data_IF_927114690519
#
_entry.id   IF_927114690519
#
_cell.length_a   1.000
_cell.length_b   1.000
_cell.length_c   1.000
_cell.angle_alpha   90.00
_cell.angle_beta   90.00
_cell.angle_gamma   90.00
#
_symmetry.space_group_name_H-M   'P 1'
#
loop_
_entity.id
_entity.type
_entity.pdbx_description
1 polymer ?
#
# COMPACT_ATOMS: atom_id res chain seq x y z
N UNK A 1 -39.92 10.24 43.47
CA UNK A 1 -39.02 9.97 43.08
C UNK A 1 -38.26 8.24 42.88
N UNK A 2 -37.73 7.95 41.44
CA UNK A 2 -37.45 6.91 41.58
C UNK A 2 -36.09 7.07 41.23
N UNK A 3 -35.07 6.13 42.10
CA UNK A 3 -33.79 5.87 41.45
C UNK A 3 -33.71 4.84 40.78
N UNK A 4 -32.85 5.44 39.29
CA UNK A 4 -32.47 4.37 38.21
C UNK A 4 -31.34 4.16 38.66
N UNK A 5 -30.77 2.76 39.00
CA UNK A 5 -29.49 2.19 39.22
C UNK A 5 -28.74 2.29 37.40
N UNK A 6 -27.46 2.67 37.49
CA UNK A 6 -26.97 2.28 36.31
C UNK A 6 -25.70 2.01 36.54
N UNK A 7 -25.74 0.24 35.83
CA UNK A 7 -24.98 -0.93 36.42
C UNK A 7 -23.68 -0.41 35.01
N UNK A 8 -22.44 -0.42 36.08
CA UNK A 8 -21.40 -0.49 35.20
C UNK A 8 -20.83 -1.38 34.30
N UNK A 9 -20.39 -1.81 33.23
CA UNK A 9 -20.36 -2.67 32.72
C UNK A 9 -18.72 -2.81 33.12
N UNK A 10 -18.03 -3.88 32.98
CA UNK A 10 -16.32 -3.88 33.30
C UNK A 10 -15.73 -3.67 32.25
N UNK A 11 -14.74 -2.70 32.44
CA UNK A 11 -13.45 -2.60 32.03
C UNK A 11 -12.63 -3.57 31.39
N UNK A 12 -12.47 -3.78 30.26
CA UNK A 12 -12.20 -4.74 29.86
C UNK A 12 -10.47 -4.23 29.81
N UNK A 13 -9.68 -5.10 30.72
CA UNK A 13 -8.06 -4.80 30.97
C UNK A 13 -7.42 -5.02 29.80
N UNK A 14 -6.37 -3.83 29.75
CA UNK A 14 -5.81 -3.76 28.66
C UNK A 14 -4.94 -5.10 27.48
N UNK A 15 -5.10 -5.36 26.88
CA UNK A 15 -4.00 -6.24 25.78
C UNK A 15 -3.14 -5.24 25.36
N UNK A 16 -1.62 -5.65 25.80
CA UNK A 16 -0.67 -4.58 25.46
C UNK A 16 -0.33 -5.64 24.00
N UNK A 17 -0.43 -4.30 23.00
CA UNK A 17 0.21 -4.72 21.30
C UNK A 17 0.88 -5.64 21.29
N UNK A 18 0.77 -6.67 20.76
CA UNK A 18 1.67 -8.13 20.50
C UNK A 18 2.67 -7.85 20.62
N UNK A 19 3.86 -8.37 21.26
CA UNK A 19 5.28 -8.09 20.42
C UNK A 19 5.58 -8.29 19.11
N UNK A 20 5.02 -8.85 18.11
CA UNK A 20 4.78 -9.13 16.71
C UNK A 20 4.31 -8.51 16.38
N UNK A 21 3.63 -7.18 16.55
CA UNK A 21 3.46 -6.24 15.98
C UNK A 21 4.33 -5.46 15.88
N UNK A 22 5.08 -5.16 17.16
CA UNK A 22 6.33 -4.55 17.15
C UNK A 22 7.58 -4.81 16.72
N UNK A 23 7.65 -6.00 15.58
CA UNK A 23 8.33 -7.05 15.44
C UNK A 23 7.62 -6.63 13.78
N UNK A 24 6.61 -6.42 13.58
CA UNK A 24 6.46 -6.23 11.98
C UNK A 24 6.88 -4.74 11.64
N UNK A 25 6.65 -3.93 12.88
CA UNK A 25 7.63 -2.41 12.44
C UNK A 25 8.87 -2.34 12.29
N UNK A 26 9.55 -3.85 13.23
CA UNK A 26 10.89 -3.86 12.85
C UNK A 26 11.62 -5.16 11.64
N UNK A 27 10.71 -5.88 11.22
CA UNK A 27 11.22 -6.41 10.23
C UNK A 27 10.90 -6.17 8.98
N UNK A 28 9.22 -5.82 8.67
CA UNK A 28 9.26 -5.85 7.48
C UNK A 28 9.78 -4.03 6.25
N UNK A 29 10.71 -3.87 7.24
CA UNK A 29 10.95 -2.19 6.38
C UNK A 29 12.52 -2.05 7.28
N UNK A 30 13.47 -2.53 6.97
CA UNK A 30 14.72 -1.98 6.71
C UNK A 30 15.32 -1.21 5.27
N UNK A 31 15.30 -0.05 5.60
CA UNK A 31 15.95 0.91 4.55
C UNK A 31 17.33 0.15 4.57
N UNK A 32 18.20 -0.06 3.58
CA UNK A 32 19.67 -0.33 3.18
C UNK A 32 20.03 1.73 3.30
N UNK A 33 20.63 0.91 4.70
CA UNK A 33 21.91 2.64 5.15
C UNK A 33 22.96 2.45 4.31
N UNK A 34 22.75 3.46 3.32
CA UNK A 34 23.99 3.68 2.42
C UNK A 34 24.87 4.14 3.06
N UNK A 35 26.14 3.10 2.74
CA UNK A 35 27.77 4.08 2.75
C UNK A 35 28.03 5.16 1.64
N UNK A 36 28.48 5.95 2.48
CA UNK A 36 28.83 7.17 1.99
C UNK A 36 30.01 6.73 0.34
N UNK A 37 29.40 7.37 -0.63
CA UNK A 37 29.94 7.48 -2.21
C UNK A 37 31.53 7.84 -1.92
N UNK A 38 32.23 7.29 -2.67
CA UNK A 38 33.86 8.10 -3.19
C UNK A 38 33.29 8.62 -4.54
N UNK A 39 33.92 9.51 -4.85
CA UNK A 39 33.68 9.99 -6.48
C UNK A 39 34.43 9.40 -7.31
N UNK A 40 33.84 9.75 -8.63
CA UNK A 40 35.03 9.52 -10.07
C UNK A 40 34.96 7.77 -10.56
N UNK A 41 34.45 7.69 -11.38
CA UNK A 41 35.37 7.24 -13.07
C UNK A 41 34.48 7.39 -14.53
N UNK A 42 34.28 8.12 -15.05
CA UNK A 42 33.72 7.94 -16.71
C UNK A 42 34.00 6.61 -17.10
N UNK A 43 33.34 5.94 -18.22
CA UNK A 43 33.81 5.34 -18.77
C UNK A 43 32.46 5.31 -20.09
N UNK A 44 32.35 5.27 -20.91
CA UNK A 44 31.52 5.30 -21.92
C UNK A 44 31.41 4.21 -22.99
N UNK A 45 30.55 3.33 -23.39
CA UNK A 45 30.24 2.80 -24.67
C UNK A 45 29.13 2.10 -25.22
N UNK A 46 29.00 2.29 -26.29
CA UNK A 46 27.65 2.43 -26.97
C UNK A 46 27.13 0.84 -27.31
N UNK A 47 25.94 0.60 -26.97
CA UNK A 47 25.55 -0.79 -27.70
C UNK A 47 24.61 -1.20 -28.69
N UNK A 48 24.26 -1.21 -30.38
CA UNK A 48 23.16 -1.38 -30.70
C UNK A 48 22.72 -2.33 -30.73
N UNK A 49 21.27 -2.88 -30.74
CA UNK A 49 21.29 -4.51 -31.35
C UNK A 49 19.98 -4.24 -32.37
N UNK A 50 20.36 -4.92 -33.64
CA UNK A 50 19.46 -4.70 -34.43
C UNK A 50 19.00 -6.52 -34.16
N UNK A 51 17.47 -7.00 -33.96
CA UNK A 51 17.14 -8.01 -34.68
C UNK A 51 16.50 -8.48 -35.60
N UNK A 52 17.08 -9.56 -36.38
CA UNK A 52 16.59 -9.97 -37.44
C UNK A 52 15.73 -11.25 -36.83
N UNK A 53 14.57 -11.55 -37.47
CA UNK A 53 14.25 -12.72 -37.30
C UNK A 53 13.67 -13.66 -38.44
N UNK A 54 14.35 -15.09 -38.81
CA UNK A 54 14.24 -15.68 -40.03
C UNK A 54 14.05 -17.25 -39.57
N UNK A 55 12.99 -17.69 -39.86
CA UNK A 55 12.50 -19.28 -39.04
C UNK A 55 12.99 -20.36 -40.26
N UNK A 56 13.58 -21.23 -39.47
CA UNK A 56 13.49 -22.82 -40.08
C UNK A 56 13.47 -23.91 -39.07
N UNK A 57 12.28 -24.52 -39.78
CA UNK A 57 12.14 -26.08 -39.31
C UNK A 57 13.06 -27.11 -38.77
N UNK A 58 12.60 -28.45 -37.94
CA UNK A 58 13.70 -29.18 -37.60
C UNK A 58 14.20 -30.22 -38.49
N UNK A 59 14.98 -31.30 -38.00
CA UNK A 59 14.50 -32.62 -37.60
C UNK A 59 15.27 -33.13 -36.48
N UNK A 60 15.14 -34.34 -36.11
CA UNK A 60 15.85 -35.59 -34.86
C UNK A 60 16.01 -36.54 -36.31
N UNK A 61 16.44 -37.56 -35.51
CA UNK A 61 17.36 -38.13 -34.15
C UNK A 61 18.26 -38.60 -33.79
N UNK A 62 19.36 -38.38 -32.29
CA UNK A 62 20.22 -39.40 -31.83
C UNK A 62 20.30 -40.63 -32.14
N UNK A 63 21.63 -41.41 -32.04
CA UNK A 63 22.13 -41.42 -30.50
C UNK A 63 24.33 -41.30 -30.01
N UNK A 64 24.83 -41.42 -29.13
CA UNK A 64 25.71 -42.34 -28.29
C UNK A 64 26.50 -41.19 -27.82
N UNK A 65 27.14 -41.88 -26.64
CA UNK A 65 28.16 -42.04 -25.74
C UNK A 65 28.09 -41.26 -23.89
N UNK A 66 29.00 -42.04 -23.05
CA UNK A 66 28.96 -41.68 -21.98
C UNK A 66 30.05 -40.88 -21.24
N UNK A 67 29.39 -40.45 -20.13
CA UNK A 67 30.59 -40.57 -18.76
C UNK A 67 30.04 -39.09 -17.74
N UNK A 68 30.41 -39.15 -16.63
CA UNK A 68 29.91 -38.51 -15.46
C UNK A 68 30.96 -37.31 -15.28
N UNK A 69 30.61 -36.42 -14.94
CA UNK A 69 31.34 -35.64 -14.26
C UNK A 69 30.49 -34.60 -13.18
N UNK A 70 30.76 -34.46 -11.88
CA UNK A 70 30.34 -33.87 -11.06
C UNK A 70 30.16 -32.04 -11.14
N UNK A 71 29.02 -31.85 -11.22
CA UNK A 71 29.18 -30.35 -11.00
C UNK A 71 27.92 -29.81 -9.91
N UNK A 72 28.68 -29.38 -8.89
CA UNK A 72 27.65 -28.53 -8.40
C UNK A 72 26.72 -27.37 -9.13
N UNK A 73 25.08 -27.96 -8.66
CA UNK A 73 24.10 -27.48 -9.73
C UNK A 73 24.37 -25.94 -9.29
N UNK A 74 24.41 -25.18 -10.11
CA UNK A 74 24.24 -23.32 -10.32
C UNK A 74 22.25 -23.85 -10.11
N UNK A 75 22.07 -22.75 -9.01
CA UNK A 75 20.46 -22.60 -9.05
C UNK A 75 19.57 -22.50 -10.31
N UNK A 76 18.67 -23.04 -10.53
CA UNK A 76 17.90 -23.51 -11.71
C UNK A 76 17.43 -22.32 -12.14
N UNK A 77 17.15 -21.38 -13.38
CA UNK A 77 16.82 -19.88 -13.30
C UNK A 77 14.94 -19.99 -12.87
N UNK A 78 14.45 -21.42 -12.62
CA UNK A 78 12.86 -21.15 -12.19
C UNK A 78 13.41 -20.91 -10.61
N UNK A 79 14.17 -21.31 -9.80
CA UNK A 79 14.48 -20.70 -8.67
C UNK A 79 14.86 -19.40 -8.67
N UNK A 80 15.12 -18.96 -9.42
CA UNK A 80 15.80 -17.65 -9.38
C UNK A 80 14.36 -16.46 -9.89
N UNK A 81 13.89 -17.16 -10.34
CA UNK A 81 12.60 -16.04 -10.45
C UNK A 81 11.24 -16.52 -9.77
N UNK A 82 11.35 -17.31 -8.95
CA UNK A 82 10.01 -17.88 -8.08
C UNK A 82 11.10 -16.90 -6.47
N UNK A 83 12.54 -16.93 -6.46
CA UNK A 83 13.01 -15.99 -5.75
C UNK A 83 12.49 -14.24 -6.04
N UNK A 84 12.62 -13.78 -6.77
CA UNK A 84 12.46 -12.45 -7.68
C UNK A 84 11.05 -12.14 -7.53
N UNK A 85 10.26 -13.34 -7.96
CA UNK A 85 8.07 -13.11 -7.72
C UNK A 85 8.25 -12.75 -6.03
N UNK A 86 8.85 -13.54 -5.22
CA UNK A 86 8.82 -13.11 -3.40
C UNK A 86 9.07 -12.49 -3.29
N UNK A 87 10.34 -11.69 -3.57
CA UNK A 87 10.73 -10.53 -3.50
C UNK A 87 9.60 -8.82 -3.79
N UNK A 88 8.83 -9.65 -4.66
CA UNK A 88 7.86 -8.30 -5.23
C UNK A 88 6.68 -8.47 -4.29
N UNK A 89 6.29 -9.91 -3.95
CA UNK A 89 4.90 -10.40 -3.34
C UNK A 89 4.45 -10.13 -2.07
N UNK A 90 3.92 -8.90 -1.59
CA UNK A 90 3.33 -8.72 -0.26
C UNK A 90 2.56 -9.96 0.25
N UNK A 91 3.81 -10.60 1.24
CA UNK A 91 3.24 -11.96 2.16
C UNK A 91 2.54 -11.28 3.24
N UNK A 92 1.14 -11.97 3.51
CA UNK A 92 0.94 -11.23 5.34
C UNK A 92 1.97 -12.43 5.99
N UNK A 93 1.36 -12.03 7.35
CA UNK A 93 1.86 -13.03 8.23
C UNK A 93 0.72 -14.24 7.98
N UNK A 94 1.20 -15.30 8.62
CA UNK A 94 1.07 -16.70 8.94
C UNK A 94 0.66 -17.40 7.31
N UNK A 95 1.56 -16.76 6.38
CA UNK A 95 1.29 -17.68 4.89
C UNK A 95 2.94 -18.14 4.80
N UNK A 96 3.28 -19.00 4.58
CA UNK A 96 4.43 -20.09 4.19
C UNK A 96 4.65 -19.50 2.56
N UNK A 97 6.02 -18.33 2.54
CA UNK A 97 5.83 -18.36 0.87
C UNK A 97 6.50 -19.60 0.23
N UNK A 98 6.85 -20.48 0.84
CA UNK A 98 7.02 -21.75 -0.46
C UNK A 98 5.66 -22.06 -0.73
N UNK A 99 4.82 -22.00 -0.36
CA UNK A 99 2.91 -22.46 -0.28
C UNK A 99 2.28 -21.33 -1.34
N UNK A 100 2.71 -20.21 -1.73
CA UNK A 100 2.08 -19.21 -1.94
C UNK A 100 1.86 -19.75 -3.55
N UNK A 101 0.81 -19.87 -4.38
CA UNK A 101 0.48 -20.07 -5.68
C UNK A 101 -0.19 -18.64 -5.96
N UNK A 102 -0.53 -18.81 -7.88
CA UNK A 102 -0.90 -17.52 -8.22
C UNK A 102 -2.51 -17.35 -7.84
N UNK A 103 -2.88 -18.26 -7.25
CA UNK A 103 -5.08 -18.16 -6.90
C UNK A 103 -4.86 -17.42 -6.03
N UNK A 104 -3.94 -17.50 -4.60
CA UNK A 104 -3.81 -16.91 -3.60
C UNK A 104 -3.43 -15.29 -3.56
N UNK A 105 -3.24 -14.84 -4.95
CA UNK A 105 -2.70 -13.65 -5.02
C UNK A 105 -3.72 -12.39 -5.78
N UNK A 106 -4.16 -11.85 -4.71
CA UNK A 106 -5.60 -10.45 -5.29
C UNK A 106 -4.93 -9.99 -6.53
N UNK A 107 -6.43 -10.05 -7.12
CA UNK A 107 -5.99 -9.49 -8.45
C UNK A 107 -5.68 -7.84 -8.94
N UNK A 108 -4.62 -7.72 -9.66
CA UNK A 108 -4.23 -6.04 -9.30
C UNK A 108 -3.00 -5.72 -8.73
N UNK A 109 -2.93 -6.70 -8.38
CA UNK A 109 -1.77 -6.22 -6.74
C UNK A 109 -0.67 -7.37 -6.93
N UNK A 110 -0.23 -6.94 -5.54
CA UNK A 110 0.68 -7.84 -5.32
C UNK A 110 0.81 -8.56 -4.05
N UNK A 111 -0.33 -8.67 -3.60
CA UNK A 111 -0.95 -8.89 -2.06
C UNK A 111 -1.63 -10.64 -2.19
N UNK A 112 -0.65 -11.24 -1.56
CA UNK A 112 -1.34 -12.48 -0.96
C UNK A 112 -2.14 -12.57 0.17
N UNK A 113 -3.20 -13.31 -0.06
CA UNK A 113 -4.26 -13.83 0.51
C UNK A 113 -4.36 -14.86 1.64
N UNK A 114 -3.73 -14.47 2.74
CA UNK A 114 -3.72 -15.41 4.26
C UNK A 114 -4.47 -16.18 4.81
N UNK A 115 -4.51 -16.41 6.14
CA UNK A 115 -5.34 -16.86 7.23
C UNK A 115 -6.41 -15.76 7.81
N UNK A 116 -5.62 -14.78 7.66
CA UNK A 116 -6.40 -13.56 8.49
C UNK A 116 -7.53 -13.02 7.57
N UNK A 117 -7.38 -13.10 6.09
CA UNK A 117 -8.08 -12.68 5.20
C UNK A 117 -9.90 -13.27 5.49
N UNK A 118 -10.77 -12.52 5.96
CA UNK A 118 -12.48 -12.71 5.90
C UNK A 118 -13.09 -11.54 6.92
N UNK A 119 -14.26 -11.26 6.71
CA UNK A 119 -14.99 -10.23 7.49
C UNK A 119 -15.09 -8.66 6.72
N UNK A 120 -14.90 -8.76 5.11
CA UNK A 120 -14.60 -7.86 4.85
C UNK A 120 -15.67 -6.38 4.20
N UNK A 121 -16.79 -7.53 4.82
CA UNK A 121 -17.87 -6.34 3.84
C UNK A 121 -18.24 -5.36 5.03
N UNK A 122 -18.76 -3.80 4.26
CA UNK A 122 -18.92 -2.64 4.76
C UNK A 122 -20.54 -3.01 5.04
N UNK A 123 -21.17 -2.83 5.94
CA UNK A 123 -22.47 -2.94 6.40
C UNK A 123 -22.85 -1.62 6.37
N UNK A 124 -22.11 -0.90 7.25
CA UNK A 124 -22.60 0.02 7.91
C UNK A 124 -21.64 1.29 8.18
N UNK A 125 -21.41 2.44 7.57
CA UNK A 125 -20.45 3.27 8.06
C UNK A 125 -21.14 5.03 8.37
N UNK A 126 -20.80 5.44 9.46
CA UNK A 126 -21.30 6.65 10.37
C UNK A 126 -19.90 7.87 10.27
N UNK A 127 -20.41 8.68 9.68
CA UNK A 127 -19.42 10.34 9.96
C UNK A 127 -19.17 10.73 11.82
N UNK A 128 -18.55 10.22 12.47
CA UNK A 128 -18.15 10.55 13.87
C UNK A 128 -17.56 12.11 14.17
N UNK A 129 -16.70 12.30 13.45
CA UNK A 129 -16.10 13.91 13.81
C UNK A 129 -15.13 14.25 12.54
N UNK A 130 -14.92 15.45 12.89
CA UNK A 130 -13.44 16.15 12.09
C UNK A 130 -12.46 16.93 13.17
N UNK A 131 -11.61 16.52 13.12
CA UNK A 131 -10.39 16.61 14.42
C UNK A 131 -9.31 17.59 13.47
N UNK A 132 -8.98 19.24 14.16
CA UNK A 132 -8.31 19.94 13.57
C UNK A 132 -6.48 19.32 14.43
N UNK A 133 -6.76 18.51 15.34
CA UNK A 133 -5.42 18.29 16.05
C UNK A 133 -5.50 16.80 16.29
N UNK A 134 -4.63 16.42 16.36
CA UNK A 134 -4.43 14.23 16.27
C UNK A 134 -5.18 14.02 18.20
N UNK A 135 -4.70 14.55 18.90
CA UNK A 135 -5.56 14.54 20.49
C UNK A 135 -6.51 15.16 20.16
N UNK A 136 -7.07 15.69 19.38
CA UNK A 136 -8.70 15.29 19.41
C UNK A 136 -9.81 14.57 18.65
N UNK A 137 -8.80 13.63 18.34
CA UNK A 137 -9.44 12.18 17.39
C UNK A 137 -10.38 11.38 18.41
N UNK A 138 -11.01 10.56 18.11
CA UNK A 138 -11.94 9.76 18.76
C UNK A 138 -10.59 8.57 19.48
N UNK A 139 -10.90 7.93 20.89
CA UNK A 139 -9.98 7.27 21.42
C UNK A 139 -10.96 5.87 21.87
N UNK A 140 -11.24 5.50 21.22
CA UNK A 140 -12.19 4.18 21.73
C UNK A 140 -11.38 2.58 21.05
N UNK A 141 -9.89 2.69 20.96
CA UNK A 141 -9.04 1.67 21.34
C UNK A 141 -9.69 0.82 19.78
N UNK A 142 -10.13 1.30 18.62
CA UNK A 142 -10.70 0.75 17.45
C UNK A 142 -9.48 1.05 16.69
N UNK A 143 -9.41 -0.29 16.08
CA UNK A 143 -8.18 -0.25 14.90
C UNK A 143 -8.93 0.92 13.35
N UNK A 144 -7.72 1.63 12.97
CA UNK A 144 -8.03 2.66 11.95
C UNK A 144 -6.77 2.20 10.46
N UNK A 145 -7.74 2.86 9.25
CA UNK A 145 -6.99 2.60 8.63
C UNK A 145 -6.76 4.19 8.26
N UNK A 146 -5.60 4.73 7.73
CA UNK A 146 -5.67 6.28 7.11
C UNK A 146 -5.83 6.28 5.68
N UNK A 147 -6.83 6.62 5.30
CA UNK A 147 -6.51 7.45 3.59
C UNK A 147 -5.69 8.82 3.50
N UNK A 148 -4.70 8.76 2.59
CA UNK A 148 -3.64 9.42 2.44
C UNK A 148 -3.26 9.59 0.80
N UNK A 149 -2.96 10.86 0.62
CA UNK A 149 -2.33 11.44 -0.87
C UNK A 149 -2.72 12.76 -1.33
N UNK A 150 -2.19 12.62 -2.08
CA UNK A 150 -2.27 14.01 -2.85
C UNK A 150 -3.57 14.94 -2.80
N UNK A 151 -3.91 16.15 -3.62
CA UNK A 151 -5.09 16.60 -3.35
C UNK A 151 -5.40 16.18 -4.80
N UNK A 152 -7.05 15.84 -4.85
CA UNK A 152 -7.41 15.29 -5.96
C UNK A 152 -7.23 13.80 -6.76
N UNK A 153 -6.24 13.11 -5.62
CA UNK A 153 -5.59 11.12 -6.13
C UNK A 153 -7.04 10.78 -6.02
N UNK A 154 -8.23 11.14 -5.55
CA UNK A 154 -8.97 10.46 -5.48
C UNK A 154 -9.51 9.55 -4.08
N UNK A 155 -9.02 10.38 -3.04
CA UNK A 155 -9.61 10.01 -1.82
C UNK A 155 -10.69 9.73 -1.41
N UNK A 156 -12.03 10.67 -1.51
CA UNK A 156 -12.99 10.63 -1.00
C UNK A 156 -13.94 10.16 -1.73
N UNK A 157 -13.54 9.97 -3.31
CA UNK A 157 -14.37 9.22 -4.06
C UNK A 157 -13.74 7.37 -4.16
N UNK A 158 -12.48 7.51 -3.22
CA UNK A 158 -12.40 5.89 -3.08
C UNK A 158 -13.30 5.24 -1.70
N UNK A 159 -13.43 6.71 -0.54
CA UNK A 159 -14.23 6.09 0.74
C UNK A 159 -15.63 5.80 -0.07
N UNK A 160 -16.28 6.49 -0.74
CA UNK A 160 -17.58 6.67 -0.99
C UNK A 160 -17.83 5.32 -1.87
N UNK A 161 -17.03 4.94 -2.49
CA UNK A 161 -16.82 3.14 -3.77
C UNK A 161 -16.67 2.39 -2.18
N UNK A 162 -15.72 2.36 -1.49
CA UNK A 162 -15.18 1.53 -0.38
C UNK A 162 -16.88 1.13 0.54
N UNK A 163 -17.80 2.34 1.09
CA UNK A 163 -18.70 2.61 1.25
C UNK A 163 -19.82 1.78 1.06
N UNK A 164 -19.90 1.97 -0.87
CA UNK A 164 -21.01 1.62 -1.29
C UNK A 164 -22.51 2.91 -1.18
N UNK A 165 -21.74 3.81 -0.69
CA UNK A 165 -22.90 5.17 -0.22
C UNK A 165 -22.26 6.24 -0.38
N UNK A 166 -22.95 6.68 -1.68
CA UNK A 166 -23.33 8.04 -2.42
C UNK A 166 -22.90 9.16 -1.35
N UNK A 167 -21.96 9.88 -1.15
CA UNK A 167 -21.89 11.14 -0.31
C UNK A 167 -21.56 11.41 1.12
N UNK A 168 -20.75 9.98 1.38
CA UNK A 168 -20.11 9.94 2.90
C UNK A 168 -18.89 10.93 3.19
N UNK A 169 -18.74 10.78 2.42
CA UNK A 169 -17.16 11.34 2.46
C UNK A 169 -17.58 12.95 0.95
N UNK A 170 -17.27 13.97 0.97
CA UNK A 170 -17.68 15.25 0.24
C UNK A 170 -16.45 15.12 -0.90
N UNK A 171 -17.06 14.93 -2.05
CA UNK A 171 -16.22 15.34 -3.23
C UNK A 171 -16.08 16.41 -3.56
N UNK A 172 -15.43 17.36 -3.05
CA UNK A 172 -15.31 18.59 -3.93
C UNK A 172 -13.75 18.67 -4.78
N UNK A 173 -13.93 18.93 -5.85
CA UNK A 173 -13.19 19.59 -7.15
C UNK A 173 -12.43 20.47 -6.72
N UNK A 174 -12.43 20.94 -5.85
CA UNK A 174 -11.97 22.36 -5.57
C UNK A 174 -10.58 22.05 -4.71
N UNK A 175 -9.19 21.81 -4.94
CA UNK A 175 -8.46 21.47 -3.37
C UNK A 175 -8.23 22.35 -2.80
N UNK A 176 -8.46 22.01 -1.47
CA UNK A 176 -7.95 23.29 -0.34
C UNK A 176 -8.66 22.78 0.89
N UNK A 177 -9.70 22.38 0.42
CA UNK A 177 -11.09 22.22 1.65
C UNK A 177 -10.76 21.67 3.00
N UNK A 178 -10.04 20.11 2.86
CA UNK A 178 -10.15 18.85 3.99
C UNK A 178 -8.67 19.34 4.78
N UNK A 179 -8.73 20.42 5.87
CA UNK A 179 -7.72 20.69 6.85
C UNK A 179 -7.72 20.06 7.77
N UNK A 180 -8.99 18.95 8.20
CA UNK A 180 -9.55 18.52 9.38
C UNK A 180 -9.12 17.07 8.66
N UNK A 181 -8.72 15.94 10.20
CA UNK A 181 -9.14 14.87 9.87
C UNK A 181 -10.48 13.84 10.23
N UNK A 182 -11.16 13.97 9.51
CA UNK A 182 -12.05 12.84 9.06
C UNK A 182 -12.09 11.26 9.78
N UNK A 183 -13.09 11.08 11.17
CA UNK A 183 -13.27 9.73 11.02
C UNK A 183 -14.56 9.39 10.65
N UNK A 184 -14.86 8.11 10.19
CA UNK A 184 -15.92 7.18 9.80
C UNK A 184 -15.68 6.22 10.34
N UNK A 185 -16.55 5.93 11.03
CA UNK A 185 -17.46 4.73 12.14
C UNK A 185 -17.67 3.21 10.93
N UNK A 186 -16.81 2.27 10.65
CA UNK A 186 -17.10 1.61 9.94
C UNK A 186 -17.82 0.30 10.64
N UNK A 187 -18.60 -0.70 10.59
CA UNK A 187 -19.72 -1.83 11.01
C UNK A 187 -19.63 -1.58 12.73
N UNK A 188 -19.42 -0.06 13.33
CA UNK A 188 -19.30 -0.26 14.62
C UNK A 188 -18.06 -0.81 15.40
N UNK A 189 -16.69 -1.05 14.40
CA UNK A 189 -15.93 -2.20 15.09
C UNK A 189 -14.36 -1.32 14.45
N UNK A 190 -14.28 -0.45 13.28
CA UNK A 190 -13.29 0.06 12.99
C UNK A 190 -13.48 1.11 12.21
N UNK A 191 -12.35 2.14 12.00
CA UNK A 191 -12.10 3.49 11.63
C UNK A 191 -11.63 3.57 10.20
N UNK A 192 -12.25 4.27 9.50
CA UNK A 192 -11.93 5.32 8.17
C UNK A 192 -11.32 6.32 8.52
N UNK A 193 -10.25 6.74 8.50
CA UNK A 193 -9.77 7.98 8.25
C UNK A 193 -9.37 8.95 7.13
N UNK A 194 -9.81 9.94 7.29
CA UNK A 194 -9.65 10.53 5.99
C UNK A 194 -8.78 11.90 5.93
N UNK A 195 -7.43 11.53 5.92
CA UNK A 195 -6.45 12.67 6.40
C UNK A 195 -6.48 13.67 5.35
N UNK A 196 -5.84 15.05 5.49
CA UNK A 196 -5.80 16.05 4.59
C UNK A 196 -4.56 15.50 3.83
N UNK A 197 -5.12 16.11 2.84
CA UNK A 197 -4.21 15.87 1.47
C UNK A 197 -2.93 16.61 1.17
N UNK A 198 -1.75 15.84 0.97
CA UNK A 198 -0.77 16.62 0.79
C UNK A 198 -0.88 17.30 -0.77
N UNK A 199 0.42 18.80 -1.30
CA UNK A 199 0.85 18.64 -2.35
C UNK A 199 0.03 20.12 -3.06
N UNK A 200 -0.54 21.02 -1.80
CA UNK A 200 -1.81 21.66 -2.86
C UNK A 200 -1.16 22.86 -3.10
N UNK A 201 -1.29 23.19 -4.84
CA UNK A 201 -1.02 24.36 -5.55
C UNK A 201 -0.90 25.73 -5.05
N UNK A 202 -1.67 26.02 -4.20
CA UNK A 202 -1.75 27.50 -3.10
C UNK A 202 -0.70 27.68 -2.15
N UNK A 203 -0.03 26.82 -1.14
CA UNK A 203 0.32 26.56 -0.12
C UNK A 203 1.74 27.03 -0.24
N UNK A 204 2.42 28.15 0.69
CA UNK A 204 3.33 28.84 0.99
C UNK A 204 4.47 27.81 0.84
N UNK A 205 5.75 27.90 0.25
CA UNK A 205 6.87 27.15 -0.45
C UNK A 205 7.25 25.61 1.76
N UNK A 206 7.02 26.70 2.49
CA UNK A 206 7.53 26.07 3.68
C UNK A 206 6.25 25.22 4.13
N UNK A 207 4.60 25.35 3.27
CA UNK A 207 3.61 24.32 3.44
C UNK A 207 3.57 23.52 2.48
N UNK A 208 4.48 23.22 1.22
CA UNK A 208 4.70 22.28 0.40
C UNK A 208 5.14 21.00 0.78
N UNK A 209 6.49 21.15 1.53
CA UNK A 209 6.88 20.45 2.01
C UNK A 209 6.39 19.59 3.56
N UNK A 210 5.86 21.05 4.68
CA UNK A 210 4.80 20.48 5.44
C UNK A 210 3.77 19.83 5.62
N UNK A 211 3.33 18.61 5.57
CA UNK A 211 2.95 17.85 5.90
C UNK A 211 2.34 18.45 7.04
N UNK A 212 1.90 18.87 7.49
CA UNK A 212 1.60 19.66 8.66
C UNK A 212 2.09 18.78 10.03
N UNK A 213 2.75 19.36 10.93
CA UNK A 213 3.00 18.86 12.08
C UNK A 213 1.96 17.96 12.96
N UNK A 214 1.03 18.38 13.06
CA UNK A 214 -0.18 17.72 12.95
C UNK A 214 -0.26 16.38 12.48
N UNK A 215 -0.22 15.89 10.86
CA UNK A 215 -0.34 14.88 9.94
C UNK A 215 1.08 13.75 10.55
N UNK A 216 1.80 14.48 10.57
CA UNK A 216 3.12 13.84 11.18
C UNK A 216 2.86 13.27 12.79
N UNK A 217 2.38 13.92 13.40
CA UNK A 217 2.01 13.20 15.39
C UNK A 217 0.76 12.77 14.92
N UNK A 218 0.05 12.63 13.76
CA UNK A 218 -1.20 11.79 14.39
C UNK A 218 -0.44 10.01 13.85
N UNK A 219 0.77 10.07 12.44
CA UNK A 219 1.40 8.74 12.42
C UNK A 219 2.14 8.25 13.64
N UNK A 220 2.75 9.07 14.04
CA UNK A 220 4.11 8.72 15.28
C UNK A 220 3.17 8.38 16.62
N UNK A 221 2.11 8.69 16.86
CA UNK A 221 1.26 8.50 17.95
C UNK A 221 0.27 8.23 18.45
N UNK A 222 -0.52 7.55 16.86
CA UNK A 222 -1.65 6.50 17.04
C UNK A 222 -1.39 4.82 16.97
N UNK A 223 -1.25 4.88 18.01
CA UNK A 223 -0.93 3.10 18.53
C UNK A 223 -2.52 2.43 17.54
N UNK A 224 -3.65 3.18 17.53
CA UNK A 224 -4.40 2.01 16.92
C UNK A 224 -4.05 2.16 15.26
N UNK A 225 -3.51 3.11 14.62
CA UNK A 225 -3.36 2.89 13.34
C UNK A 225 -2.92 1.57 12.69
N UNK A 226 -3.58 0.39 12.17
CA UNK A 226 -3.29 -0.10 11.65
C UNK A 226 -2.39 -0.48 10.12
N UNK A 227 -2.74 0.30 9.36
CA UNK A 227 -1.88 1.22 7.98
C UNK A 227 -2.46 2.49 7.36
N UNK A 228 -1.24 2.47 7.12
CA UNK A 228 -1.94 3.95 5.90
C UNK A 228 -2.13 3.16 4.43
N UNK A 229 -3.01 3.85 3.85
CA UNK A 229 -3.65 3.53 2.57
C UNK A 229 -3.39 4.79 1.77
N UNK A 230 -2.00 4.94 0.73
CA UNK A 230 -1.20 5.98 0.15
C UNK A 230 -1.46 5.70 -1.12
N UNK A 231 -2.91 6.31 -1.40
CA UNK A 231 -3.55 6.83 -2.77
C UNK A 231 -2.27 7.55 -3.72
N UNK A 232 -2.25 6.72 -4.70
CA UNK A 232 -1.49 6.94 -5.99
C UNK A 232 -1.80 7.25 -7.44
N UNK A 233 -1.85 8.63 -8.54
CA UNK A 233 -2.73 8.67 -9.43
C UNK A 233 -2.26 7.75 -10.53
N UNK A 234 -2.58 6.84 -10.75
CA UNK A 234 -1.94 5.96 -11.97
C UNK A 234 -2.29 6.78 -13.63
N UNK A 235 -2.67 7.54 -13.53
CA UNK A 235 -3.24 8.25 -14.70
C UNK A 235 -1.96 9.62 -15.24
N UNK A 236 -0.96 9.62 -14.19
CA UNK A 236 0.36 10.49 -14.59
C UNK A 236 1.56 9.86 -14.34
N UNK A 237 2.48 10.11 -14.89
CA UNK A 237 3.95 9.28 -14.27
C UNK A 237 4.14 9.42 -12.61
N UNK A 238 4.83 9.16 -12.43
CA UNK A 238 5.36 8.52 -10.56
C UNK A 238 5.64 10.73 -10.39
N UNK A 239 5.03 10.69 -9.35
CA UNK A 239 5.64 11.98 -8.95
C UNK A 239 6.29 11.81 -7.57
N UNK A 240 7.54 13.17 -7.64
CA UNK A 240 8.20 13.08 -6.57
C UNK A 240 7.93 13.07 -5.22
N UNK A 241 6.50 14.13 -5.09
CA UNK A 241 6.00 13.98 -3.67
C UNK A 241 5.59 12.77 -3.59
N UNK A 242 5.02 12.61 -4.51
CA UNK A 242 4.22 10.62 -4.01
C UNK A 242 5.52 9.60 -3.28
N UNK A 243 6.46 9.53 -3.79
CA UNK A 243 7.62 9.08 -3.41
C UNK A 243 8.41 9.73 -2.42
N UNK A 244 8.36 10.92 -1.93
CA UNK A 244 9.07 11.48 -0.92
C UNK A 244 8.02 11.13 0.50
N UNK A 245 6.93 11.15 0.13
CA UNK A 245 5.88 10.33 1.21
C UNK A 245 6.11 8.88 1.18
N UNK A 246 5.53 8.22 0.24
CA UNK A 246 5.88 6.72 0.65
C UNK A 246 7.73 6.73 1.73
N UNK A 247 8.57 7.11 0.98
CA UNK A 247 9.69 7.09 2.06
C UNK A 247 10.04 7.24 3.42
N UNK A 248 8.97 8.45 3.39
CA UNK A 248 8.83 9.27 4.83
C UNK A 248 8.23 7.90 5.47
N UNK A 249 6.96 7.62 5.41
CA UNK A 249 6.20 6.53 5.87
C UNK A 249 7.21 5.32 6.27
N UNK A 250 8.07 4.57 5.23
CA UNK A 250 8.92 3.71 5.38
C UNK A 250 9.78 4.09 6.15
N UNK A 251 10.47 5.31 6.21
CA UNK A 251 11.91 5.81 7.70
C UNK A 251 10.86 5.81 8.47
N UNK A 252 9.65 5.93 9.18
CA UNK A 252 9.27 5.75 10.28
C UNK A 252 8.80 4.49 10.89
N UNK A 253 8.80 3.66 10.05
CA UNK A 253 8.66 2.09 10.22
C UNK A 253 6.69 2.50 10.34
N UNK A 254 6.07 3.36 9.50
CA UNK A 254 4.63 3.11 9.44
C UNK A 254 4.42 2.36 8.06
N UNK A 255 3.11 0.90 8.81
CA UNK A 255 2.73 0.15 7.78
C UNK A 255 1.98 0.75 6.97
N UNK A 256 1.95 0.69 5.31
CA UNK A 256 1.35 1.21 4.00
C UNK A 256 0.88 0.33 3.16
N UNK A 257 -0.17 0.83 2.79
CA UNK A 257 -0.64 0.14 1.45
C UNK A 257 -0.70 0.66 0.01
N UNK A 258 -0.07 0.74 -1.18
CA UNK A 258 -0.10 2.03 -1.96
C UNK A 258 -1.57 1.04 -3.01
N UNK A 259 -2.46 2.36 -3.08
CA UNK A 259 -3.31 2.50 -4.08
C UNK A 259 -3.16 2.91 -4.87
N UNK A 260 -2.92 2.02 -6.01
CA UNK A 260 -2.96 3.28 -7.23
C UNK A 260 -4.35 2.78 -7.96
N UNK A 261 -4.57 4.73 -8.06
CA UNK A 261 -5.79 5.47 -8.35
C UNK A 261 -6.38 5.58 -9.74
N UNK A 262 -7.41 5.69 -10.32
CA UNK A 262 -7.96 5.85 -11.72
C UNK A 262 -7.17 5.36 -12.64
N UNK A 263 -7.07 3.44 -12.40
CA UNK A 263 -6.51 2.77 -13.06
C UNK A 263 -7.74 2.55 -14.33
N UNK A 264 -9.14 3.24 -14.29
CA UNK A 264 -9.97 3.46 -15.81
C UNK A 264 -9.52 4.14 -16.55
N UNK A 265 -8.18 5.58 -16.37
CA UNK A 265 -8.05 6.70 -17.10
C UNK A 265 -6.93 5.98 -18.03
N UNK A 266 -7.49 5.26 -19.32
CA UNK A 266 -6.62 6.00 -20.49
C UNK A 266 -7.04 6.94 -21.28
N UNK A 267 -6.29 7.86 -21.14
CA UNK A 267 -6.28 9.26 -21.84
C UNK A 267 -5.84 8.47 -23.03
N UNK A 268 -6.48 8.83 -24.23
CA UNK A 268 -6.04 8.51 -25.58
C UNK A 268 -4.85 9.65 -26.14
N UNK A 269 -3.58 9.27 -26.55
CA UNK A 269 -2.29 10.20 -27.14
C UNK A 269 -1.20 9.35 -26.72
N UNK A 270 0.11 10.49 -26.60
CA UNK A 270 1.23 10.13 -26.42
C UNK A 270 1.81 10.09 -24.96
N UNK A 271 0.66 9.82 -23.68
CA UNK A 271 0.96 9.78 -22.86
C UNK A 271 0.79 8.28 -22.25
N UNK A 272 1.66 7.64 -21.31
CA UNK A 272 1.80 6.44 -20.62
C UNK A 272 1.15 5.83 -19.95
N UNK A 273 0.36 4.35 -20.39
CA UNK A 273 -0.27 3.66 -19.63
C UNK A 273 -0.34 3.39 -18.26
N UNK A 274 -1.92 3.55 -17.21
CA UNK A 274 -2.09 3.39 -15.71
C UNK A 274 -0.55 1.97 -15.79
N UNK A 275 -1.07 1.19 -16.36
CA UNK A 275 -0.10 0.01 -16.10
C UNK A 275 1.46 0.50 -15.95
N UNK A 276 1.85 1.26 -17.25
CA UNK A 276 3.24 1.69 -16.94
C UNK A 276 4.00 2.67 -15.90
N UNK A 277 2.73 3.55 -15.72
CA UNK A 277 2.87 4.32 -14.67
C UNK A 277 3.49 3.89 -13.24
N UNK A 278 2.53 2.68 -13.02
CA UNK A 278 2.59 2.04 -11.81
C UNK A 278 3.87 1.19 -12.00
N UNK A 279 4.33 0.46 -12.83
CA UNK A 279 5.49 -0.17 -13.19
C UNK A 279 6.54 0.87 -12.88
N UNK A 280 6.60 2.09 -13.22
CA UNK A 280 7.57 3.25 -13.30
C UNK A 280 7.87 3.54 -11.61
N UNK A 281 6.59 3.42 -10.91
CA UNK A 281 6.54 4.23 -9.59
C UNK A 281 7.16 2.83 -8.82
N UNK A 282 7.18 1.37 -8.74
CA UNK A 282 7.50 0.08 -8.18
C UNK A 282 8.54 -0.08 -8.51
N UNK A 283 9.48 0.54 -9.95
CA UNK A 283 10.88 0.39 -9.79
C UNK A 283 11.79 1.95 -8.93
N UNK A 284 11.09 3.20 -8.59
CA UNK A 284 11.86 3.80 -7.94
C UNK A 284 11.57 3.56 -6.42
N UNK A 285 10.37 2.88 -6.29
CA UNK A 285 10.37 2.62 -4.78
C UNK A 285 11.33 0.88 -4.57
N UNK A 286 11.92 0.21 -5.54
CA UNK A 286 12.30 -0.53 -5.36
C UNK A 286 14.02 0.00 -5.26
N UNK A 287 14.92 1.04 -5.65
CA UNK A 287 15.88 1.58 -5.40
C UNK A 287 15.84 1.92 -3.84
N UNK A 288 14.92 1.94 -2.75
CA UNK A 288 14.35 2.39 -1.63
C UNK A 288 13.99 1.50 -0.33
N UNK A 289 13.31 0.18 -1.30
CA UNK A 289 12.96 -0.63 -0.39
C UNK A 289 13.96 -1.43 -0.35
N UNK A 290 13.94 -2.41 0.47
CA UNK A 290 14.25 -4.07 0.95
C UNK A 290 13.16 -4.91 0.45
N UNK A 291 12.13 -5.00 0.84
CA UNK A 291 10.67 -5.24 0.92
C UNK A 291 9.78 -4.59 0.31
N UNK A 292 8.92 -5.18 -0.56
CA UNK A 292 8.23 -4.13 -1.40
C UNK A 292 6.76 -4.01 -0.71
N UNK A 293 6.67 -2.51 -0.57
CA UNK A 293 4.96 -2.48 0.34
C UNK A 293 4.04 -3.27 -0.95
N UNK A 294 3.26 -3.27 -0.09
CA UNK A 294 1.79 -4.14 -0.19
C UNK A 294 1.50 -3.04 -1.51
N UNK A 295 0.60 -3.29 -2.60
CA UNK A 295 0.32 -2.41 -3.74
C UNK A 295 -1.32 -3.22 -3.96
N UNK A 296 -2.50 -2.09 -4.72
CA UNK A 296 -3.17 -2.95 -5.02
C UNK A 296 -4.01 -1.51 -6.55
N UNK A 297 -4.23 -2.16 -7.72
CA UNK A 297 -4.92 -0.87 -8.56
C UNK A 297 -6.62 -0.99 -8.06
N UNK A 298 -6.95 -0.01 -8.12
CA UNK A 298 -8.23 0.93 -7.82
C UNK A 298 -8.58 1.55 -9.44
N UNK A 299 -9.78 1.82 -9.37
CA UNK A 299 -10.97 2.80 -10.04
C UNK A 299 -12.16 2.62 -9.11
N UNK A 300 -12.52 3.87 -9.17
CA UNK A 300 -14.13 4.54 -8.48
C UNK A 300 -14.44 4.37 -9.44
N UNK A 301 -14.60 4.20 -10.64
CA UNK A 301 -15.41 4.70 -11.70
C UNK A 301 -16.01 2.68 -11.99
N UNK A 302 -15.11 2.28 -12.37
CA UNK A 302 -15.55 0.63 -12.54
C UNK A 302 -15.77 -0.04 -11.50
N UNK A 303 -15.22 0.39 -10.32
CA UNK A 303 -15.02 -0.48 -9.01
C UNK A 303 -13.35 -1.76 -8.95
N UNK A 304 -13.00 -1.48 -10.11
CA UNK A 304 -11.79 -2.18 -9.92
C UNK A 304 -11.11 -2.36 -8.50
N UNK A 305 -10.60 -3.09 -7.97
CA UNK A 305 -9.97 -3.42 -6.52
C UNK A 305 -10.34 -3.50 -5.60
N UNK A 306 -12.27 -2.47 -5.41
CA UNK A 306 -12.80 -2.70 -4.55
C UNK A 306 -12.55 -3.79 -3.04
N UNK A 307 -12.89 -5.10 -3.79
CA UNK A 307 -13.30 -5.98 -2.75
C UNK A 307 -12.19 -6.48 -2.46
N UNK A 308 -11.40 -6.45 -3.21
CA UNK A 308 -9.47 -7.10 -3.07
C UNK A 308 -9.38 -5.90 -1.92
N UNK A 309 -9.36 -4.95 -2.27
CA UNK A 309 -9.29 -4.00 -1.25
C UNK A 309 -9.33 -4.14 0.43
N UNK A 310 -11.30 -4.48 0.18
CA UNK A 310 -11.60 -4.24 1.74
C UNK A 310 -11.00 -6.18 1.80
N UNK A 311 -10.78 -6.97 1.48
CA UNK A 311 -9.75 -8.29 1.83
C UNK A 311 -8.74 -8.39 2.86
N UNK A 312 -7.84 -7.55 1.90
CA UNK A 312 -6.47 -6.95 2.09
C UNK A 312 -6.57 -6.47 3.59
N UNK A 313 -7.68 -5.45 3.43
CA UNK A 313 -8.05 -4.39 5.02
C UNK A 313 -8.36 -5.63 6.11
N UNK A 314 -8.82 -6.42 5.72
CA UNK A 314 -9.67 -7.28 6.72
C UNK A 314 -8.65 -8.40 7.32
N UNK A 315 -7.71 -8.72 6.06
CA UNK A 315 -6.79 -9.36 6.98
C UNK A 315 -5.66 -8.67 7.74
N UNK A 316 -5.05 -7.77 7.17
CA UNK A 316 -4.70 -6.55 8.23
C UNK A 316 -4.90 -6.20 9.57
N UNK A 317 -6.14 -5.89 9.60
CA UNK A 317 -7.49 -5.89 10.92
C UNK A 317 -7.09 -7.14 11.75
N UNK A 318 -7.53 -8.35 11.10
CA UNK A 318 -7.78 -9.09 12.18
C UNK A 318 -6.50 -9.86 12.66
N UNK A 319 -5.52 -9.65 11.88
CA UNK A 319 -4.31 -9.91 12.36
C UNK A 319 -3.84 -8.70 13.67
N UNK A 320 -4.20 -7.85 13.53
CA UNK A 320 -4.14 -6.45 14.40
C UNK A 320 -4.70 -6.98 15.74
N UNK A 321 -5.75 -7.82 15.33
CA UNK A 321 -6.64 -7.96 16.86
C UNK A 321 -6.60 -9.48 17.52
N UNK A 322 -5.45 -9.78 17.22
CA UNK A 322 -4.82 -10.82 17.94
C UNK A 322 -3.81 -10.68 19.20
#
# INVERSE_FOLDING_TARGET
MRKIGIARSPCRARKATPPEMLLLRNRLFTLSSLPSLPQHAKNTFPLTFSFNYSTREPPNPNPSGHVSASKTSKPSPLSDVARFVRTVLFVPPGVDPDEVTEEIILPGSNIVVGPYAGHSQIKEVEFVKSSGRAKDCPRDDRPEFAILGRSNVGKSSLINVLARKKEVALTSKKPGKTQLINHFLVNKSWYLVDLPGYGFAKAPDSARMDWSSFTKGYFLNRETLVAVLLLIDASVPPQKIDLDCANWLGRNNIPMTLVFTKCDKMKGGKRTRPDENIKNFQELMRQNYREHPAWIMTSSVTGLGRDELLLHMSQLRNYWDQ
#
